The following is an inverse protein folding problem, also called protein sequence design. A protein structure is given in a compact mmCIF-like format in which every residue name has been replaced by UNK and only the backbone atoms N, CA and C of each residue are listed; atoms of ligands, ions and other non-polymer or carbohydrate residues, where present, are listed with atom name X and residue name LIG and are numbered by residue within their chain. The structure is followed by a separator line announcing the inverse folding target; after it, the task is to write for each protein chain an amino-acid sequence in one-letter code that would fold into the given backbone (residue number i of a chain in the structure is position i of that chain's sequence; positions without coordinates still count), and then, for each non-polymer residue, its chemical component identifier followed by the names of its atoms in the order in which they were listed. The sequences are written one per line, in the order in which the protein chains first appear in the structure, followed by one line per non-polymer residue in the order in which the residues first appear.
data_IF_642786310786
#
_entry.id   IF_642786310786
#
_cell.length_a   1.000
_cell.length_b   1.000
_cell.length_c   1.000
_cell.angle_alpha   90.00
_cell.angle_beta   90.00
_cell.angle_gamma   90.00
#
_symmetry.space_group_name_H-M   'P 1'
#
loop_
_entity.id
_entity.type
_entity.pdbx_description
1 polymer ?
#
# COMPACT_ATOMS: atom_id res chain seq x y z
N UNK A 1 30.40 4.23 -15.27
CA UNK A 1 29.45 3.64 -15.90
C UNK A 1 28.13 4.63 -16.88
N UNK A 2 28.79 6.45 -15.82
CA UNK A 2 27.65 7.30 -16.68
C UNK A 2 26.25 7.76 -15.81
N UNK A 3 26.02 6.46 -15.23
CA UNK A 3 24.40 6.49 -14.24
C UNK A 3 24.17 8.11 -13.93
N UNK A 4 23.27 8.41 -13.59
CA UNK A 4 22.32 9.30 -12.71
C UNK A 4 21.76 8.70 -11.66
N UNK A 5 22.37 8.69 -10.30
CA UNK A 5 21.97 8.07 -9.09
C UNK A 5 21.12 8.50 -8.25
N UNK A 6 20.35 7.69 -7.70
CA UNK A 6 19.39 8.39 -6.70
C UNK A 6 19.70 7.04 -5.82
N UNK A 7 20.48 7.65 -4.43
CA UNK A 7 20.56 6.96 -3.20
C UNK A 7 19.82 6.92 -2.85
N UNK A 8 19.25 5.84 -1.68
CA UNK A 8 18.90 5.77 -0.53
C UNK A 8 19.14 4.54 0.62
N UNK A 9 19.40 4.76 1.73
CA UNK A 9 19.86 3.81 2.76
C UNK A 9 19.45 3.85 3.96
N UNK A 10 18.80 2.63 4.73
CA UNK A 10 17.98 2.44 5.68
C UNK A 10 16.37 3.10 5.77
N UNK A 11 16.03 2.89 4.68
CA UNK A 11 14.57 4.10 4.46
C UNK A 11 13.90 3.26 4.39
N UNK A 12 12.58 3.82 5.11
CA UNK A 12 11.20 3.26 5.50
C UNK A 12 10.12 3.18 3.99
N UNK A 13 8.81 2.63 3.98
CA UNK A 13 8.48 2.56 2.54
C UNK A 13 8.09 3.98 2.40
N UNK A 14 7.88 4.85 2.58
CA UNK A 14 7.76 6.30 2.06
C UNK A 14 8.50 7.07 1.98
N UNK A 15 9.68 6.84 2.01
CA UNK A 15 11.06 7.20 1.31
C UNK A 15 11.72 6.64 0.16
N UNK A 16 11.41 5.21 0.33
CA UNK A 16 11.52 4.60 -0.66
C UNK A 16 10.71 4.52 -1.84
N UNK A 17 9.34 5.11 -1.77
CA UNK A 17 8.58 5.88 -3.04
C UNK A 17 8.91 6.44 -3.05
N UNK A 18 9.37 7.83 -2.34
CA UNK A 18 10.11 8.91 -3.03
C UNK A 18 11.22 9.02 -3.91
N UNK A 19 12.17 8.18 -3.45
CA UNK A 19 13.12 7.58 -4.52
C UNK A 19 13.13 7.05 -5.36
N UNK A 20 11.95 5.97 -5.62
CA UNK A 20 11.81 5.74 -7.05
C UNK A 20 10.99 6.65 -7.64
N UNK A 21 9.55 7.56 -7.14
CA UNK A 21 9.14 8.82 -7.99
C UNK A 21 10.27 9.89 -8.51
N UNK A 22 11.46 9.87 -7.73
CA UNK A 22 12.25 10.38 -8.37
C UNK A 22 13.35 9.86 -9.25
N UNK A 23 13.70 8.60 -9.48
CA UNK A 23 14.18 8.06 -10.23
C UNK A 23 13.29 8.33 -11.33
N UNK A 24 11.96 7.65 -11.46
CA UNK A 24 10.72 7.92 -12.46
C UNK A 24 10.59 9.19 -13.23
N UNK A 25 11.08 10.20 -12.66
CA UNK A 25 11.53 11.63 -13.26
C UNK A 25 12.46 11.61 -13.28
N UNK A 26 13.66 10.81 -13.83
CA UNK A 26 14.38 11.22 -14.87
C UNK A 26 14.75 10.28 -15.56
N UNK A 27 13.66 9.48 -16.08
CA UNK A 27 13.66 8.68 -17.29
C UNK A 27 12.94 8.81 -18.37
N UNK A 28 13.91 9.49 -19.57
CA UNK A 28 13.09 9.71 -20.77
C UNK A 28 13.26 8.27 -21.66
N UNK A 29 12.52 8.55 -22.45
CA UNK A 29 12.37 7.17 -24.05
C UNK A 29 13.31 6.92 -24.03
N UNK A 30 13.24 5.76 -23.98
CA UNK A 30 14.84 4.77 -24.57
C UNK A 30 15.69 4.72 -23.35
N UNK A 31 15.46 5.32 -22.42
CA UNK A 31 17.00 5.06 -21.21
C UNK A 31 16.85 3.56 -20.65
N UNK A 32 18.17 2.90 -20.41
CA UNK A 32 18.65 2.06 -19.41
C UNK A 32 18.49 2.96 -17.92
N UNK A 33 16.85 2.01 -17.33
CA UNK A 33 17.03 2.50 -15.56
C UNK A 33 17.53 0.94 -15.29
N UNK A 34 18.04 1.12 -14.55
CA UNK A 34 18.99 0.20 -13.26
C UNK A 34 18.41 0.33 -11.87
N UNK A 35 17.79 -0.78 -10.92
CA UNK A 35 17.65 -0.41 -9.99
C UNK A 35 18.44 -1.29 -9.23
N UNK A 36 19.70 -0.71 -8.38
CA UNK A 36 20.50 -2.21 -7.35
C UNK A 36 19.28 -1.73 -6.01
N UNK A 37 18.71 -3.08 -5.59
CA UNK A 37 18.49 -3.42 -4.16
C UNK A 37 19.46 -4.33 -3.19
N UNK A 38 19.74 -3.90 -2.15
CA UNK A 38 20.22 -4.63 -1.34
C UNK A 38 19.80 -4.28 -0.06
N UNK A 39 19.72 -5.79 0.60
CA UNK A 39 18.54 -5.83 2.19
C UNK A 39 17.68 -6.88 1.91
N UNK A 40 16.50 -6.69 3.25
CA UNK A 40 15.81 -8.00 3.22
C UNK A 40 15.21 -7.92 2.13
N UNK A 41 14.87 -9.49 1.83
CA UNK A 41 13.56 -9.61 0.61
C UNK A 41 13.05 -11.06 0.46
N UNK A 42 11.73 -11.50 0.47
CA UNK A 42 11.77 -12.78 -0.20
C UNK A 42 10.57 -12.76 -0.53
N UNK A 43 10.52 -14.10 -1.02
CA UNK A 43 9.68 -15.19 -2.33
C UNK A 43 8.37 -15.88 -1.81
N UNK A 44 7.46 -15.16 -2.41
CA UNK A 44 5.88 -15.59 -1.80
C UNK A 44 5.07 -15.94 -3.31
N UNK A 45 4.93 -17.05 -3.31
CA UNK A 45 3.97 -17.55 -4.76
C UNK A 45 4.84 -17.25 -5.95
N UNK A 46 6.48 -17.17 -5.83
CA UNK A 46 7.37 -16.60 -7.13
C UNK A 46 7.30 -15.36 -7.18
N UNK A 47 6.74 -14.85 -6.85
CA UNK A 47 7.02 -13.28 -6.50
C UNK A 47 8.06 -12.58 -5.63
N UNK A 48 9.17 -11.77 -5.88
CA UNK A 48 9.82 -11.15 -5.02
C UNK A 48 9.35 -9.69 -4.55
N UNK A 49 9.79 -9.64 -2.89
CA UNK A 49 9.21 -8.74 -2.59
C UNK A 49 10.32 -8.11 -1.85
N UNK A 50 10.89 -6.48 -1.98
CA UNK A 50 11.59 -5.79 -1.37
C UNK A 50 11.33 -5.52 0.00
N UNK A 51 11.95 -5.64 0.97
CA UNK A 51 11.29 -4.83 2.54
C UNK A 51 11.57 -3.43 2.40
N UNK A 52 11.40 -2.49 2.55
CA UNK A 52 11.74 -1.24 3.85
C UNK A 52 11.79 -1.86 4.99
N UNK A 53 12.36 -0.54 6.00
CA UNK A 53 12.93 -1.20 7.22
C UNK A 53 11.72 -0.73 8.13
N UNK A 54 10.98 -0.51 8.15
CA UNK A 54 9.63 -0.09 8.28
C UNK A 54 8.94 -0.95 8.57
N UNK A 55 8.90 -2.01 7.41
CA UNK A 55 8.17 -3.56 7.66
C UNK A 55 7.99 -4.03 9.06
N UNK A 56 5.90 -4.15 9.55
CA UNK A 56 6.68 -5.13 10.61
C UNK A 56 6.67 -6.28 10.71
N UNK A 57 7.13 -6.57 11.42
CA UNK A 57 7.25 -8.35 11.74
C UNK A 57 5.78 -8.80 11.80
N UNK A 58 5.72 -10.26 11.08
CA UNK A 58 4.72 -10.38 10.74
C UNK A 58 3.95 -11.93 11.13
N UNK A 59 3.65 -12.65 11.63
CA UNK A 59 3.16 -13.66 12.01
C UNK A 59 2.80 -14.94 10.96
N UNK A 60 2.85 -16.14 11.32
CA UNK A 60 2.13 -17.03 10.11
C UNK A 60 0.43 -16.57 9.63
N UNK A 61 0.11 -16.24 8.65
CA UNK A 61 -1.75 -15.98 8.51
C UNK A 61 -1.61 -14.38 8.12
N UNK A 62 -0.55 -13.61 8.05
CA UNK A 62 -0.39 -12.08 7.73
C UNK A 62 0.57 -11.47 6.66
N UNK A 63 0.67 -12.57 6.04
CA UNK A 63 1.41 -12.96 5.04
C UNK A 63 0.75 -11.55 3.60
N UNK A 64 -0.29 -11.48 3.66
CA UNK A 64 -0.98 -9.78 3.24
C UNK A 64 -0.48 -8.71 3.49
N UNK A 65 -0.31 -8.52 5.22
CA UNK A 65 0.35 -7.29 5.64
C UNK A 65 2.00 -7.06 5.01
N UNK A 66 2.29 -8.15 5.25
CA UNK A 66 4.12 -7.74 4.66
C UNK A 66 3.73 -7.34 3.17
N UNK A 67 2.96 -7.93 2.14
CA UNK A 67 3.03 -7.55 0.66
C UNK A 67 2.90 -6.55 0.88
N UNK A 68 1.70 -5.78 1.90
CA UNK A 68 1.17 -4.57 1.24
C UNK A 68 2.29 -3.64 1.57
N UNK A 69 3.28 -4.21 2.66
CA UNK A 69 3.93 -2.59 3.24
C UNK A 69 5.45 -3.36 2.50
N UNK A 70 5.18 -4.37 1.28
CA UNK A 70 6.60 -4.36 0.97
C UNK A 70 6.34 -3.68 -1.05
N UNK A 71 7.69 -3.58 -1.73
CA UNK A 71 7.55 -3.83 -3.19
C UNK A 71 7.93 -4.96 -3.95
N UNK A 72 6.71 -5.16 -4.93
CA UNK A 72 6.96 -6.17 -5.72
C UNK A 72 8.06 -6.23 -6.81
N UNK A 73 9.07 -6.73 -6.49
CA UNK A 73 10.15 -6.62 -7.85
C UNK A 73 9.84 -6.35 -9.28
N UNK A 74 8.99 -7.06 -9.62
CA UNK A 74 7.89 -6.97 -10.77
C UNK A 74 7.02 -5.58 -11.18
N UNK A 75 6.27 -5.57 -10.19
CA UNK A 75 5.96 -3.66 -10.70
C UNK A 75 7.00 -2.70 -10.22
N UNK A 76 8.06 -2.93 -9.58
CA UNK A 76 9.20 -1.80 -10.02
C UNK A 76 9.53 -1.80 -11.61
N UNK A 77 9.70 -3.01 -12.01
CA UNK A 77 10.33 -2.92 -13.81
C UNK A 77 9.32 -2.54 -14.32
N UNK A 78 7.60 -2.69 -14.38
CA UNK A 78 6.39 -1.85 -14.99
C UNK A 78 6.40 -0.81 -14.88
N UNK A 79 7.16 -0.13 -14.32
CA UNK A 79 6.46 1.49 -13.22
C UNK A 79 7.73 2.23 -14.46
N UNK A 80 9.00 1.50 -14.50
CA UNK A 80 9.66 1.98 -15.25
C UNK A 80 9.59 1.71 -16.85
N UNK A 81 9.29 1.00 -17.32
CA UNK A 81 8.73 0.96 -18.65
C UNK A 81 7.34 1.93 -18.90
N UNK A 82 6.72 2.08 -17.58
CA UNK A 82 5.75 3.05 -18.19
C UNK A 82 6.01 4.69 -18.40
N UNK A 83 7.33 4.87 -17.89
CA UNK A 83 7.87 5.63 -17.85
C UNK A 83 8.85 5.93 -19.51
N UNK A 84 9.19 4.81 -20.12
CA UNK A 84 9.77 5.36 -21.29
C UNK A 84 10.92 4.22 -21.50
N UNK A 85 11.66 4.01 -20.02
CA UNK A 85 12.80 3.42 -20.23
C UNK A 85 12.52 1.76 -20.79
N UNK A 86 13.44 1.85 -22.35
CA UNK A 86 13.89 1.00 -22.90
C UNK A 86 14.48 -0.08 -22.79
N UNK A 87 15.10 -0.23 -22.00
CA UNK A 87 15.87 -1.37 -20.33
C UNK A 87 15.69 -1.20 -19.08
N UNK A 88 15.58 -2.09 -18.81
CA UNK A 88 15.12 -2.08 -17.70
C UNK A 88 15.97 -3.55 -16.70
N UNK A 89 17.23 -3.01 -15.39
CA UNK A 89 18.27 -3.99 -15.13
C UNK A 89 17.48 -3.58 -13.41
N UNK A 90 17.24 -4.96 -12.93
CA UNK A 90 17.28 -5.10 -11.76
C UNK A 90 18.32 -5.92 -11.28
N UNK A 91 19.07 -5.62 -10.62
CA UNK A 91 20.15 -6.32 -9.42
C UNK A 91 19.52 -6.33 -7.95
N UNK A 92 19.35 -7.80 -7.32
CA UNK A 92 18.52 -7.48 -6.54
C UNK A 92 19.33 -8.71 -5.56
N UNK A 93 20.08 -8.22 -4.13
CA UNK A 93 21.00 -8.75 -3.35
C UNK A 93 20.31 -8.88 -2.06
N UNK A 94 19.65 -9.75 -1.66
CA UNK A 94 18.38 -10.15 -1.39
C UNK A 94 18.03 -11.60 -1.06
N UNK A 95 18.26 -12.41 0.03
CA UNK A 95 17.62 -13.41 0.36
C UNK A 95 16.30 -13.76 -0.78
N UNK A 96 16.03 -15.11 -1.12
CA UNK A 96 15.40 -15.56 -1.61
C UNK A 96 14.51 -16.95 -0.94
N UNK A 97 14.38 -16.86 0.28
CA UNK A 97 13.69 -17.65 1.00
C UNK A 97 12.14 -17.40 1.32
N UNK A 98 11.55 -17.66 1.78
CA UNK A 98 10.47 -17.63 2.48
C UNK A 98 10.10 -17.88 3.89
N UNK A 99 9.69 -16.82 4.73
CA UNK A 99 9.85 -16.87 6.22
C UNK A 99 9.05 -17.26 6.52
N UNK A 100 6.95 -17.42 5.47
CA UNK A 100 6.28 -18.27 5.81
C UNK A 100 6.29 -19.35 5.74
N UNK A 101 7.81 -20.17 5.76
CA UNK A 101 7.56 -21.79 5.20
C UNK A 101 7.66 -22.12 6.57
N UNK A 102 6.61 -22.81 7.03
CA UNK A 102 6.33 -23.81 8.27
C UNK A 102 7.67 -24.69 8.45
N UNK A 103 8.05 -24.67 9.40
CA UNK A 103 9.67 -25.62 9.79
C UNK A 103 8.74 -26.74 9.86
N UNK A 104 9.06 -28.15 9.02
CA UNK A 104 8.92 -29.13 9.25
C UNK A 104 7.41 -30.00 8.44
N UNK A 105 6.41 -29.18 8.19
CA UNK A 105 5.39 -28.88 6.78
C UNK A 105 6.29 -28.73 5.66
N UNK A 106 6.06 -30.02 4.95
CA UNK A 106 6.32 -29.85 3.44
C UNK A 106 4.94 -28.96 3.03
N UNK A 107 5.09 -28.33 2.08
CA UNK A 107 3.84 -27.68 1.81
C UNK A 107 3.30 -28.73 0.76
N UNK A 108 2.28 -29.50 2.02
CA UNK A 108 1.41 -30.34 1.43
C UNK A 108 0.29 -29.47 1.20
N UNK A 109 0.49 -29.32 -0.49
CA UNK A 109 -0.44 -28.31 -1.18
C UNK A 109 -0.34 -27.56 -2.45
N UNK A 110 1.12 -26.87 -2.59
CA UNK A 110 1.48 -26.93 -3.90
C UNK A 110 1.45 -27.99 -4.73
N UNK A 111 0.58 -28.75 -5.52
CA UNK A 111 1.14 -29.57 -5.97
C UNK A 111 0.96 -29.01 -7.52
N UNK A 112 2.28 -29.27 -8.21
CA UNK A 112 2.88 -29.38 -9.48
C UNK A 112 2.11 -27.56 -10.34
N UNK A 113 2.74 -26.73 -11.18
CA UNK A 113 2.99 -25.68 -11.98
C UNK A 113 2.55 -24.67 -11.03
N UNK A 114 3.07 -23.73 -11.88
CA UNK A 114 2.70 -21.84 -11.35
C UNK A 114 3.96 -21.64 -10.95
N UNK A 115 4.53 -20.54 -11.10
CA UNK A 115 5.27 -19.86 -12.31
C UNK A 115 6.42 -19.04 -12.47
N UNK A 116 7.34 -19.46 -12.98
CA UNK A 116 9.00 -19.09 -13.75
C UNK A 116 7.75 -17.68 -13.71
N UNK A 117 8.60 -16.67 -13.17
CA UNK A 117 8.42 -14.91 -13.65
C UNK A 117 9.28 -14.85 -14.61
N UNK A 118 8.41 -14.72 -16.09
CA UNK A 118 8.79 -14.39 -17.11
C UNK A 118 9.17 -12.44 -16.93
N UNK A 119 10.20 -11.87 -17.21
CA UNK A 119 10.41 -10.93 -17.19
C UNK A 119 9.68 -10.32 -18.24
N UNK A 120 9.09 -9.02 -18.32
CA UNK A 120 8.84 -8.70 -19.71
C UNK A 120 9.67 -8.08 -20.53
N UNK A 121 9.31 -8.01 -21.67
CA UNK A 121 10.58 -7.87 -22.50
C UNK A 121 11.24 -6.67 -22.63
N UNK A 122 12.75 -6.52 -22.92
CA UNK A 122 13.70 -5.66 -22.06
C UNK A 122 13.86 -5.00 -20.98
N UNK A 123 13.92 -6.60 -20.22
CA UNK A 123 13.87 -6.68 -18.35
C UNK A 123 15.11 -7.34 -18.78
N UNK A 124 16.13 -6.93 -17.78
CA UNK A 124 16.91 -7.85 -17.40
C UNK A 124 16.97 -8.12 -15.76
N UNK A 125 17.31 -9.54 -15.19
CA UNK A 125 16.72 -9.90 -13.47
C UNK A 125 18.34 -10.41 -13.09
N UNK A 126 18.96 -9.90 -12.15
CA UNK A 126 19.99 -10.41 -11.33
C UNK A 126 19.63 -10.78 -9.92
N UNK A 127 19.89 -11.88 -9.44
CA UNK A 127 19.26 -12.55 -8.22
C UNK A 127 20.89 -12.89 -7.60
N UNK A 128 21.41 -12.49 -6.07
CA UNK A 128 22.28 -12.97 -5.48
C UNK A 128 22.47 -14.21 -5.27
N UNK A 129 21.30 -14.77 -4.95
CA UNK A 129 21.03 -16.71 -5.09
C UNK A 129 19.64 -17.01 -5.83
N UNK A 130 20.27 -18.65 -5.48
CA UNK A 130 19.08 -18.92 -6.49
C UNK A 130 17.51 -19.24 -5.65
N UNK A 131 16.36 -19.59 -6.15
CA UNK A 131 15.21 -19.69 -5.59
C UNK A 131 15.67 -20.66 -4.31
N UNK A 132 15.33 -20.11 -3.22
CA UNK A 132 15.13 -21.39 -2.01
C UNK A 132 16.31 -21.03 -1.30
N UNK A 133 17.42 -20.01 -1.85
CA UNK A 133 19.09 -20.02 -1.26
C UNK A 133 19.03 -18.67 -0.33
N UNK A 134 19.72 -18.49 0.53
CA UNK A 134 20.47 -17.28 0.64
C UNK A 134 21.32 -17.06 0.58
N UNK A 135 21.44 -15.33 0.78
CA UNK A 135 22.82 -14.49 0.04
C UNK A 135 23.99 -14.28 1.31
N UNK A 136 24.65 -14.79 1.07
CA UNK A 136 26.25 -14.48 1.83
C UNK A 136 26.58 -12.76 1.89
N UNK A 137 25.91 -12.30 3.48
CA UNK A 137 27.36 -10.85 3.34
C UNK A 137 28.56 -11.37 3.18
N UNK A 138 29.17 -12.22 4.21
CA UNK A 138 30.47 -12.81 4.55
C UNK A 138 30.34 -14.02 4.40
N UNK A 139 32.05 -14.07 4.40
CA UNK A 139 32.51 -15.65 4.25
C UNK A 139 32.84 -16.16 5.31
N UNK A 140 33.13 -15.44 6.11
CA UNK A 140 33.65 -15.51 7.69
C UNK A 140 33.76 -14.41 8.42
N UNK A 141 33.54 -14.54 10.02
CA UNK A 141 33.64 -13.61 11.08
C UNK A 141 34.91 -12.05 11.31
N UNK A 142 35.62 -12.52 9.89
CA UNK A 142 37.17 -12.35 9.86
C UNK A 142 37.40 -11.48 8.29
N UNK A 143 36.07 -11.84 7.39
CA UNK A 143 35.58 -11.03 6.46
C UNK A 143 35.49 -9.79 6.36
N UNK A 144 36.30 -8.89 6.50
CA UNK A 144 35.97 -7.36 6.69
C UNK A 144 35.72 -6.43 5.42
N UNK A 145 35.48 -7.06 4.16
CA UNK A 145 34.93 -6.63 3.05
C UNK A 145 33.34 -6.09 3.18
N UNK A 146 33.45 -4.80 2.88
CA UNK A 146 31.76 -4.37 3.54
C UNK A 146 30.79 -4.66 2.05
N UNK A 147 31.55 -5.20 1.56
CA UNK A 147 30.24 -5.90 0.59
C UNK A 147 29.44 -7.53 0.93
N UNK A 148 28.51 -7.90 0.06
CA UNK A 148 28.18 -9.29 0.08
C UNK A 148 29.06 -10.09 -0.91
N UNK A 149 29.00 -11.68 -0.60
CA UNK A 149 30.28 -12.47 -1.56
C UNK A 149 29.54 -11.61 -3.21
N UNK A 150 28.23 -11.58 -3.35
CA UNK A 150 27.79 -11.53 -4.54
C UNK A 150 27.91 -10.27 -4.75
N UNK A 151 27.91 -8.87 -4.16
CA UNK A 151 27.88 -7.70 -4.87
C UNK A 151 29.51 -7.58 -4.86
N UNK A 152 30.14 -7.94 -4.33
CA UNK A 152 31.94 -7.48 -4.08
C UNK A 152 32.52 -8.15 -5.53
N UNK A 153 31.89 -9.50 -5.93
CA UNK A 153 31.90 -10.10 -7.32
C UNK A 153 31.33 -9.44 -8.37
N UNK A 154 30.72 -9.16 -8.43
CA UNK A 154 29.61 -8.52 -9.34
C UNK A 154 30.47 -6.94 -10.11
N UNK A 155 31.08 -6.67 -8.74
CA UNK A 155 31.67 -5.07 -9.26
C UNK A 155 32.95 -5.26 -10.02
N UNK A 156 33.44 -6.35 -9.85
CA UNK A 156 34.65 -6.71 -10.41
C UNK A 156 34.54 -6.82 -11.77
N UNK A 157 33.39 -7.73 -11.95
CA UNK A 157 33.23 -7.99 -13.45
C UNK A 157 32.14 -7.10 -13.96
N UNK A 158 31.75 -6.09 -13.54
CA UNK A 158 31.37 -4.76 -13.99
C UNK A 158 32.29 -3.70 -14.49
N UNK A 159 33.17 -3.98 -13.79
CA UNK A 159 34.53 -3.18 -14.11
C UNK A 159 35.01 -3.60 -15.22
N UNK A 160 35.18 -4.23 -15.50
CA UNK A 160 35.64 -5.17 -16.77
C UNK A 160 35.08 -4.45 -18.31
N UNK A 161 35.42 -3.54 -19.36
CA UNK A 161 35.02 -3.47 -20.02
C UNK A 161 34.92 -4.30 -21.36
N UNK A 162 33.95 -3.77 -22.23
CA UNK A 162 33.25 -5.06 -23.22
C UNK A 162 33.10 -6.13 -22.71
N UNK A 163 32.52 -6.07 -21.58
CA UNK A 163 31.25 -7.36 -21.19
C UNK A 163 29.86 -7.39 -21.41
N UNK A 164 29.34 -8.27 -22.22
CA UNK A 164 27.88 -8.31 -21.94
C UNK A 164 27.04 -8.50 -21.25
N UNK A 165 25.52 -7.81 -20.18
CA UNK A 165 25.78 -8.37 -19.09
C UNK A 165 25.02 -9.97 -18.75
N UNK A 166 25.21 -10.07 -20.02
CA UNK A 166 24.93 -11.92 -19.75
C UNK A 166 26.45 -12.70 -19.11
N UNK A 167 27.21 -12.03 -20.05
CA UNK A 167 28.65 -12.42 -19.47
C UNK A 167 29.68 -11.95 -18.21
N UNK A 168 28.84 -10.76 -17.55
CA UNK A 168 28.98 -10.43 -16.33
C UNK A 168 28.18 -11.59 -15.48
N UNK A 169 26.99 -11.74 -15.62
CA UNK A 169 26.03 -12.44 -14.66
C UNK A 169 26.52 -14.23 -14.97
N UNK A 170 26.94 -14.25 -15.96
CA UNK A 170 27.54 -15.76 -15.40
C UNK A 170 28.93 -15.97 -15.06
N UNK A 171 29.80 -14.69 -15.02
CA UNK A 171 31.18 -14.77 -14.70
C UNK A 171 30.67 -14.74 -13.12
N UNK A 172 29.98 -13.41 -12.74
CA UNK A 172 29.78 -13.63 -11.26
C UNK A 172 29.15 -15.11 -10.72
N UNK A 173 27.84 -15.55 -11.26
CA UNK A 173 27.24 -17.15 -10.91
C UNK A 173 28.68 -17.72 -10.56
N UNK A 174 29.86 -17.86 -11.38
CA UNK A 174 30.49 -18.82 -11.11
C UNK A 174 31.51 -18.02 -9.98
N UNK A 175 32.08 -17.51 -9.43
CA UNK A 175 32.48 -16.68 -8.71
C UNK A 175 32.25 -17.06 -7.76
N UNK A 176 30.58 -16.02 -7.64
CA UNK A 176 30.19 -16.71 -6.27
C UNK A 176 29.78 -18.07 -5.75
N UNK A 177 29.73 -18.90 -6.84
CA UNK A 177 29.42 -20.05 -5.88
C UNK A 177 30.60 -20.94 -5.75
N UNK A 178 31.89 -20.64 -6.28
CA UNK A 178 33.17 -20.90 -6.03
C UNK A 178 33.55 -20.60 -4.21
N UNK A 179 33.54 -19.16 -3.99
CA UNK A 179 33.53 -18.24 -2.55
C UNK A 179 32.93 -18.86 -1.85
N UNK A 180 31.35 -19.30 -2.12
CA UNK A 180 30.39 -19.61 -0.87
C UNK A 180 30.75 -21.24 -0.79
N UNK A 181 30.99 -22.30 -1.41
CA UNK A 181 31.64 -23.76 -1.58
C UNK A 181 32.86 -23.79 -0.80
N UNK A 182 33.12 -22.76 -0.42
CA UNK A 182 34.47 -22.55 0.74
C UNK A 182 33.84 -22.75 2.24
N UNK A 183 33.21 -22.26 2.08
CA UNK A 183 32.20 -22.12 3.90
C UNK A 183 31.26 -23.00 3.90
N UNK A 184 31.16 -23.98 2.93
CA UNK A 184 29.98 -24.97 3.27
C UNK A 184 28.74 -24.34 2.92
N UNK A 185 28.99 -23.43 1.98
CA UNK A 185 27.47 -22.82 1.52
C UNK A 185 27.00 -22.78 0.33
N UNK A 186 25.74 -23.19 -0.36
CA UNK A 186 25.06 -23.47 -1.40
C UNK A 186 24.78 -21.49 -1.62
N UNK A 187 24.91 -21.07 -2.19
CA UNK A 187 24.67 -20.00 -3.16
C UNK A 187 24.79 -20.17 -4.71
N UNK A 188 24.02 -19.94 -5.83
CA UNK A 188 24.16 -19.53 -7.08
C UNK A 188 23.33 -18.70 -7.65
N UNK A 189 23.95 -17.76 -7.62
CA UNK A 189 23.40 -16.05 -8.19
C UNK A 189 22.41 -16.64 -9.69
N UNK A 190 21.35 -15.91 -10.00
CA UNK A 190 20.45 -16.19 -10.49
C UNK A 190 20.02 -15.16 -11.87
N UNK A 191 20.26 -15.33 -12.97
CA UNK A 191 19.63 -14.35 -13.99
C UNK A 191 18.14 -14.62 -14.85
N UNK A 192 17.47 -13.28 -15.33
CA UNK A 192 16.28 -13.97 -16.13
C UNK A 192 17.05 -12.43 -17.21
N UNK A 193 17.20 -12.92 -18.44
CA UNK A 193 17.08 -12.14 -19.82
C UNK A 193 15.86 -12.04 -20.66
N UNK A 194 15.17 -11.30 -20.72
CA UNK A 194 14.53 -10.61 -21.80
C UNK A 194 14.63 -9.32 -22.84
N UNK A 195 15.89 -9.23 -22.82
CA UNK A 195 16.48 -8.08 -23.87
C UNK A 195 16.66 -8.72 -25.01
N UNK A 196 16.38 -8.06 -25.75
CA UNK A 196 16.40 -8.75 -27.67
C UNK A 196 17.57 -7.86 -28.02
N UNK A 197 19.15 -8.57 -28.73
CA UNK A 197 20.26 -8.32 -28.46
C UNK A 197 21.30 -8.39 -27.42
N UNK A 198 22.45 -7.62 -27.55
CA UNK A 198 23.14 -7.47 -26.15
C UNK A 198 23.55 -6.48 -25.47
N UNK A 199 23.42 -6.29 -24.12
CA UNK A 199 23.46 -5.43 -23.05
C UNK A 199 24.70 -5.30 -22.71
N UNK A 200 25.59 -3.73 -22.72
CA UNK A 200 26.62 -3.00 -22.54
C UNK A 200 26.76 -2.12 -21.51
N UNK A 201 26.79 -2.64 -19.98
CA UNK A 201 27.48 -1.28 -19.23
C UNK A 201 28.34 -0.25 -18.85
N UNK A 202 29.25 -0.86 -20.11
CA UNK A 202 30.98 -0.75 -20.22
C UNK A 202 31.36 -0.86 -21.24
N UNK A 203 30.75 -0.42 -22.76
CA UNK A 203 30.90 -0.44 -23.95
C UNK A 203 33.08 -0.55 -23.96
N UNK A 204 33.68 -1.05 -24.93
CA UNK A 204 34.95 -1.66 -25.29
C UNK A 204 35.58 0.16 -25.78
N UNK A 205 36.26 0.75 -25.06
CA UNK A 205 36.73 1.65 -25.65
C UNK A 205 35.85 3.33 -25.08
N UNK A 206 34.35 2.79 -24.41
CA UNK A 206 33.96 3.89 -23.94
C UNK A 206 34.89 4.96 -22.21
N UNK A 207 35.20 5.87 -22.50
CA UNK A 207 35.68 6.59 -21.44
C UNK A 207 34.83 6.63 -20.28
N UNK A 208 35.05 6.47 -18.63
CA UNK A 208 34.41 6.51 -17.93
C UNK A 208 33.83 7.74 -17.64
N UNK A 209 32.28 7.38 -17.63
CA UNK A 209 31.36 8.41 -17.31
C UNK A 209 31.63 9.24 -15.92
N UNK A 210 31.28 10.31 -15.74
CA UNK A 210 31.07 10.81 -14.34
C UNK A 210 29.80 10.65 -14.03
N UNK A 211 29.22 9.60 -13.70
CA UNK A 211 27.79 9.40 -12.97
C UNK A 211 28.15 10.82 -11.44
N UNK A 212 26.64 11.07 -11.61
CA UNK A 212 26.27 11.92 -10.39
C UNK A 212 25.23 11.21 -9.28
N UNK A 213 25.21 11.29 -7.86
CA UNK A 213 24.85 10.91 -6.89
C UNK A 213 24.03 11.65 -6.16
N UNK A 214 22.97 11.65 -6.19
CA UNK A 214 21.66 12.19 -5.36
C UNK A 214 21.66 11.86 -3.80
N UNK A 215 22.00 11.65 -3.04
CA UNK A 215 22.22 11.25 -1.63
C UNK A 215 20.30 11.62 -0.96
N UNK A 216 19.15 11.18 -0.49
CA UNK A 216 18.27 10.58 -0.25
C UNK A 216 18.52 10.37 1.21
N UNK A 217 19.28 11.74 1.86
CA UNK A 217 18.32 11.45 3.55
C UNK A 217 17.40 11.77 3.86
N UNK A 218 16.72 10.82 4.89
CA UNK A 218 15.34 11.27 5.26
C UNK A 218 15.29 12.27 6.06
N UNK A 219 15.02 13.30 5.39
CA UNK A 219 14.82 14.73 6.12
C UNK A 219 13.55 14.33 6.66
N UNK A 220 12.82 15.01 7.66
CA UNK A 220 11.51 15.23 8.33
C UNK A 220 10.78 15.64 7.42
N UNK A 221 10.52 15.25 6.10
CA UNK A 221 9.50 15.86 5.10
C UNK A 221 8.46 15.79 5.49
N UNK A 222 7.99 17.11 6.12
CA UNK A 222 6.43 17.35 6.25
C UNK A 222 5.64 16.76 4.88
N UNK A 223 4.72 16.21 4.73
CA UNK A 223 3.67 16.35 4.12
C UNK A 223 3.13 17.31 2.87
N UNK A 224 3.84 16.92 1.81
CA UNK A 224 3.45 17.94 0.42
C UNK A 224 1.94 18.10 0.48
N UNK A 225 0.86 17.53 0.80
CA UNK A 225 -0.68 18.30 1.14
C UNK A 225 -0.62 18.82 2.33
N UNK A 226 -1.14 19.91 1.88
CA UNK A 226 -1.53 20.57 2.75
C UNK A 226 -1.89 19.90 4.44
N UNK A 227 -1.26 19.91 5.71
CA UNK A 227 -1.64 19.82 6.75
C UNK A 227 -3.23 20.04 6.93
N UNK A 228 -4.04 19.63 6.68
CA UNK A 228 -5.34 19.30 6.86
C UNK A 228 -5.02 19.35 8.78
N UNK A 229 -5.09 20.66 8.69
CA UNK A 229 -5.76 20.79 10.23
C UNK A 229 -7.06 20.08 10.51
N UNK A 230 -6.94 18.64 11.00
CA UNK A 230 -7.75 18.10 11.74
C UNK A 230 -7.89 19.24 12.67
N UNK A 231 -9.00 20.35 12.38
CA UNK A 231 -9.67 20.89 13.75
C UNK A 231 -10.35 19.27 14.11
N UNK A 232 -9.26 19.05 15.06
CA UNK A 232 -10.54 18.32 16.43
C UNK A 232 -11.36 19.28 16.67
N UNK A 233 -12.79 19.20 16.01
CA UNK A 233 -13.54 19.54 17.27
C UNK A 233 -13.77 19.27 18.30
N UNK A 234 -13.60 19.72 19.13
CA UNK A 234 -13.74 19.56 20.56
C UNK A 234 -14.63 18.55 20.75
N UNK A 235 -14.11 17.31 21.11
CA UNK A 235 -14.95 16.02 21.59
C UNK A 235 -16.55 16.54 22.27
N UNK A 236 -17.35 16.40 21.95
CA UNK A 236 -18.58 17.36 22.50
C UNK A 236 -19.07 16.20 23.73
N UNK A 237 -18.91 16.90 24.90
CA UNK A 237 -18.97 16.51 26.37
C UNK A 237 -20.64 15.06 26.60
N UNK A 238 -20.97 15.23 25.31
CA UNK A 238 -22.23 14.35 25.31
C UNK A 238 -22.38 13.96 23.71
N UNK A 239 -22.16 12.04 23.79
CA UNK A 239 -22.45 11.32 23.02
C UNK A 239 -23.16 12.33 21.58
N UNK A 240 -22.71 12.08 20.24
CA UNK A 240 -23.37 12.50 19.65
C UNK A 240 -23.40 11.55 18.14
N UNK A 241 -23.82 11.38 17.27
CA UNK A 241 -24.34 10.98 16.05
C UNK A 241 -22.94 11.44 15.29
N UNK A 242 -22.18 10.57 14.47
CA UNK A 242 -21.17 11.04 13.55
C UNK A 242 -21.89 10.73 12.54
N UNK A 243 -21.57 11.28 11.33
CA UNK A 243 -22.09 10.98 9.61
C UNK A 243 -20.84 11.11 8.67
N UNK A 244 -20.72 10.48 8.39
CA UNK A 244 -19.17 10.44 7.06
C UNK A 244 -19.82 10.21 6.01
N UNK A 245 -19.50 10.72 4.62
CA UNK A 245 -20.11 10.85 3.48
C UNK A 245 -19.03 9.88 2.50
N UNK A 246 -19.55 8.97 1.57
CA UNK A 246 -18.36 8.89 0.82
C UNK A 246 -19.36 9.11 -0.45
N UNK A 247 -18.50 9.30 -1.71
CA UNK A 247 -18.87 9.49 -3.18
C UNK A 247 -18.95 7.73 -3.84
N UNK A 248 -19.68 7.69 -4.66
CA UNK A 248 -19.74 6.59 -5.73
C UNK A 248 -20.27 6.95 -6.71
N UNK A 249 -19.90 5.98 -7.86
CA UNK A 249 -20.65 6.35 -9.56
C UNK A 249 -21.90 6.27 -9.31
N UNK A 250 -22.78 6.05 -8.04
CA UNK A 250 -24.19 5.99 -8.56
C UNK A 250 -24.73 7.02 -7.85
N UNK A 251 -24.28 8.21 -6.65
CA UNK A 251 -24.67 9.09 -5.95
C UNK A 251 -23.72 9.55 -4.61
N UNK A 252 -24.27 9.93 -3.51
CA UNK A 252 -23.53 9.82 -2.52
C UNK A 252 -23.99 8.99 -1.55
N UNK A 253 -23.48 8.05 -0.42
CA UNK A 253 -23.63 7.60 0.39
C UNK A 253 -23.37 7.96 1.83
N UNK A 254 -24.44 8.01 2.74
CA UNK A 254 -24.27 8.43 3.72
C UNK A 254 -24.71 7.24 4.83
N UNK A 255 -22.77 7.39 6.14
CA UNK A 255 -22.96 6.34 7.01
C UNK A 255 -23.27 6.79 8.24
N UNK A 256 -23.57 6.35 9.38
CA UNK A 256 -24.14 6.98 10.61
C UNK A 256 -23.68 6.45 11.66
N UNK A 257 -22.63 6.77 12.68
CA UNK A 257 -22.08 6.17 13.54
C UNK A 257 -22.88 6.78 14.50
N UNK A 258 -23.62 5.64 15.54
CA UNK A 258 -24.45 5.67 16.66
C UNK A 258 -23.67 5.87 17.58
N UNK A 259 -23.66 6.71 19.01
CA UNK A 259 -22.37 6.07 19.87
C UNK A 259 -23.40 5.44 21.04
N UNK A 260 -24.33 4.67 20.89
CA UNK A 260 -24.80 4.02 21.74
C UNK A 260 -25.64 2.73 20.75
N UNK A 261 -25.75 1.78 21.16
CA UNK A 261 -26.62 0.64 20.79
C UNK A 261 -27.95 1.37 20.34
N UNK A 262 -28.37 0.90 19.02
CA UNK A 262 -29.60 1.00 18.76
C UNK A 262 -30.31 -0.20 18.50
N UNK A 263 -32.12 0.28 18.56
CA UNK A 263 -32.80 -1.05 18.06
C UNK A 263 -33.79 -0.36 16.95
N UNK A 264 -33.63 0.77 16.66
CA UNK A 264 -34.23 1.55 15.49
C UNK A 264 -33.47 2.61 15.58
N UNK A 265 -33.57 3.03 13.72
CA UNK A 265 -32.99 4.03 13.03
C UNK A 265 -33.53 4.94 12.45
N UNK A 266 -33.65 6.70 12.45
CA UNK A 266 -34.40 6.96 11.54
C UNK A 266 -33.64 8.24 10.98
N UNK A 267 -33.88 8.90 9.44
CA UNK A 267 -33.10 9.93 9.33
C UNK A 267 -34.30 10.76 8.29
N UNK A 268 -34.13 11.57 8.08
CA UNK A 268 -34.32 12.97 7.43
C UNK A 268 -33.86 14.14 6.72
N UNK A 269 -33.86 13.93 5.49
CA UNK A 269 -33.15 15.27 4.77
C UNK A 269 -34.41 16.50 4.75
N UNK A 270 -33.39 17.73 4.84
CA UNK A 270 -33.92 18.83 5.07
C UNK A 270 -34.70 18.99 6.26
N UNK A 271 -35.36 20.30 6.21
CA UNK A 271 -36.11 20.84 7.57
C UNK A 271 -37.80 20.57 7.68
N UNK A 272 -37.97 20.06 6.70
CA UNK A 272 -39.46 19.68 6.53
C UNK A 272 -39.24 18.17 5.96
N UNK A 273 -40.80 17.31 5.87
CA UNK A 273 -40.91 16.07 6.11
C UNK A 273 -40.80 15.19 6.90
N UNK A 274 -40.83 14.00 6.80
CA UNK A 274 -41.55 12.94 7.59
C UNK A 274 -39.75 11.90 7.95
N UNK A 275 -39.58 10.96 8.90
CA UNK A 275 -38.55 10.92 9.28
C UNK A 275 -38.64 8.97 8.41
N UNK A 276 -37.79 8.58 7.58
CA UNK A 276 -37.35 7.81 7.07
C UNK A 276 -36.51 6.31 7.23
N UNK A 277 -37.44 5.40 7.93
CA UNK A 277 -36.59 4.24 8.46
C UNK A 277 -36.29 3.64 7.45
N UNK A 278 -34.86 2.91 7.33
CA UNK A 278 -34.40 2.26 6.36
C UNK A 278 -34.18 0.76 6.88
N UNK A 279 -35.10 0.66 7.77
CA UNK A 279 -35.06 -0.51 7.96
C UNK A 279 -33.65 -1.39 8.44
N UNK A 280 -33.59 -2.98 8.41
CA UNK A 280 -32.45 -3.86 9.47
C UNK A 280 -31.68 -4.42 8.09
N UNK A 281 -30.52 -4.52 8.32
CA UNK A 281 -29.83 -5.06 7.98
C UNK A 281 -29.80 -6.90 8.34
N UNK A 282 -29.37 -7.75 7.41
CA UNK A 282 -29.81 -9.20 8.19
C UNK A 282 -28.75 -9.66 8.83
N UNK A 283 -28.20 -9.18 9.86
CA UNK A 283 -27.74 -9.08 10.63
C UNK A 283 -27.43 -9.51 12.23
N UNK A 284 -27.28 -9.40 13.18
CA UNK A 284 -27.66 -9.44 14.78
C UNK A 284 -26.39 -8.62 15.32
N UNK A 285 -27.23 -7.38 15.72
CA UNK A 285 -26.40 -6.47 16.72
C UNK A 285 -26.02 -7.16 18.14
N UNK A 286 -24.50 -7.60 18.27
CA UNK A 286 -24.29 -8.09 18.76
C UNK A 286 -24.63 -7.90 21.27
N UNK A 287 -24.94 -5.94 20.79
CA UNK A 287 -24.36 -5.24 21.80
C UNK A 287 -26.24 -5.52 22.40
N UNK A 288 -27.22 -5.73 21.28
CA UNK A 288 -28.55 -5.42 21.36
C UNK A 288 -29.44 -6.39 21.97
N UNK A 289 -29.08 -7.23 20.96
CA UNK A 289 -29.17 -9.12 21.03
C UNK A 289 -30.75 -8.81 19.76
N UNK A 290 -30.23 -7.87 19.11
CA UNK A 290 -32.03 -7.52 18.36
C UNK A 290 -31.13 -7.18 16.84
N UNK A 291 -32.06 -7.53 15.26
CA UNK A 291 -31.29 -7.12 14.45
C UNK A 291 -30.93 -5.84 13.99
N UNK A 292 -30.01 -5.50 13.84
CA UNK A 292 -29.10 -4.69 13.43
C UNK A 292 -29.76 -3.28 12.37
N UNK A 293 -30.28 -2.41 13.19
CA UNK A 293 -30.36 -1.25 12.36
C UNK A 293 -29.85 -0.60 11.20
N UNK A 294 -30.54 -0.51 10.02
CA UNK A 294 -29.54 0.21 8.62
C UNK A 294 -29.13 1.40 9.03
N UNK A 295 -28.05 1.61 9.50
CA UNK A 295 -27.56 3.15 9.71
C UNK A 295 -26.96 3.88 8.68
N UNK A 296 -27.44 3.42 7.32
CA UNK A 296 -26.45 4.20 6.26
C UNK A 296 -27.73 3.98 4.75
N UNK A 297 -27.72 5.36 4.49
CA UNK A 297 -28.53 5.69 3.42
C UNK A 297 -27.67 6.38 1.76
N UNK A 298 -28.43 6.02 0.84
CA UNK A 298 -28.38 7.16 -0.13
C UNK A 298 -28.70 8.23 -0.66
N UNK A 299 -27.99 9.21 -1.16
CA UNK A 299 -28.35 10.08 -2.01
C UNK A 299 -28.38 10.91 -3.12
N UNK A 300 -29.34 11.49 -3.99
CA UNK A 300 -29.20 11.33 -5.04
C UNK A 300 -27.47 12.61 -5.80
N UNK A 301 -27.01 11.96 -6.51
CA UNK A 301 -25.57 12.40 -7.08
C UNK A 301 -25.63 14.22 -6.81
N UNK A 302 -26.74 14.46 -7.33
CA UNK A 302 -27.01 15.99 -8.04
C UNK A 302 -27.51 17.21 -6.21
N UNK A 303 -27.42 16.05 -5.31
CA UNK A 303 -28.33 16.51 -4.04
C UNK A 303 -27.21 17.90 -3.33
N UNK A 304 -27.87 19.07 -3.68
CA UNK A 304 -27.11 20.45 -3.20
C UNK A 304 -27.56 20.52 -1.62
N UNK A 305 -26.67 21.78 -1.19
CA UNK A 305 -26.68 21.76 0.62
C UNK A 305 -27.96 21.10 1.59
N UNK A 306 -27.83 20.58 2.48
CA UNK A 306 -28.83 20.18 3.17
C UNK A 306 -28.03 19.48 4.47
N UNK A 307 -29.18 19.41 5.32
CA UNK A 307 -29.41 19.18 6.81
C UNK A 307 -29.54 17.63 7.08
N UNK A 308 -28.89 16.61 7.64
CA UNK A 308 -29.41 15.73 7.86
C UNK A 308 -29.84 15.43 9.03
N UNK A 309 -31.33 14.77 9.49
CA UNK A 309 -31.60 14.76 10.65
C UNK A 309 -31.66 13.73 11.18
N UNK A 310 -31.17 12.99 12.34
CA UNK A 310 -31.25 11.44 12.60
C UNK A 310 -31.94 11.46 14.06
N UNK A 311 -32.56 10.11 13.75
CA UNK A 311 -33.60 9.51 15.15
C UNK A 311 -32.85 8.38 15.42
N UNK A 312 -32.55 7.68 16.97
CA UNK A 312 -32.33 6.33 17.08
C UNK A 312 -33.10 6.29 18.49
N UNK A 313 -33.08 4.76 18.69
CA UNK A 313 -33.63 3.95 19.92
C UNK A 313 -32.82 3.28 20.47
N UNK A 314 -32.23 3.85 21.84
CA UNK A 314 -31.57 3.07 22.55
C UNK A 314 -32.29 1.68 22.75
N UNK A 315 -31.38 0.72 23.86
CA UNK A 315 -31.98 -0.30 24.08
C UNK A 315 -33.06 -0.11 25.46
N UNK A 316 -33.05 0.94 25.68
CA UNK A 316 -34.04 1.41 27.08
C UNK A 316 -35.61 2.07 26.42
N UNK A 317 -35.69 1.90 25.26
CA UNK A 317 -36.98 2.69 23.77
C UNK A 317 -36.51 3.98 24.68
N UNK A 318 -35.49 4.63 24.52
CA UNK A 318 -36.04 6.18 25.04
C UNK A 318 -35.13 6.08 23.33
N UNK A 319 -36.42 7.28 22.54
CA UNK A 319 -36.39 8.03 21.35
C UNK A 319 -35.12 9.23 21.53
N UNK A 320 -33.75 9.32 20.88
CA UNK A 320 -33.21 10.38 20.77
C UNK A 320 -33.02 11.17 19.34
N UNK A 321 -33.29 12.15 19.56
CA UNK A 321 -32.84 12.95 18.14
C UNK A 321 -32.27 14.16 18.01
N UNK A 322 -31.04 14.22 16.75
CA UNK A 322 -30.42 15.06 16.72
C UNK A 322 -30.07 15.04 15.21
N UNK A 323 -29.81 16.93 15.09
CA UNK A 323 -28.81 17.26 13.87
C UNK A 323 -27.73 16.51 13.65
N UNK A 324 -27.82 15.36 12.56
CA UNK A 324 -26.40 15.05 12.26
C UNK A 324 -26.21 15.70 11.14
N UNK A 325 -25.36 17.08 11.18
CA UNK A 325 -24.53 17.57 10.29
C UNK A 325 -24.99 18.25 8.93
N UNK A 326 -24.60 19.22 8.66
CA UNK A 326 -24.66 19.80 7.15
C UNK A 326 -24.30 19.42 5.80
N UNK A 327 -24.67 19.24 5.03
CA UNK A 327 -23.20 18.83 3.73
C UNK A 327 -22.89 20.40 2.99
N UNK A 328 -21.74 20.35 3.33
CA UNK A 328 -21.37 21.55 2.82
C UNK A 328 -20.15 21.33 2.12
N UNK A 329 -20.39 21.56 0.26
CA UNK A 329 -19.07 21.79 -0.10
C UNK A 329 -18.23 22.30 0.00
N UNK A 330 -17.37 22.59 0.70
CA UNK A 330 -16.23 23.18 1.53
C UNK A 330 -16.54 24.47 3.07
N UNK A 331 -15.63 24.84 3.66
CA UNK A 331 -15.49 25.49 4.76
C UNK A 331 -16.50 25.58 6.40
N UNK A 332 -15.85 24.73 7.23
CA UNK A 332 -16.68 25.25 8.77
C UNK A 332 -16.89 26.75 9.27
N UNK A 333 -17.25 26.75 10.49
CA UNK A 333 -18.31 26.18 11.28
C UNK A 333 -19.82 27.45 11.06
N UNK A 334 -20.55 26.89 12.03
CA UNK A 334 -21.91 27.37 13.12
C UNK A 334 -23.07 26.79 13.24
N UNK A 335 -23.29 26.87 14.71
CA UNK A 335 -24.59 27.28 15.29
C UNK A 335 -25.77 26.23 15.67
N UNK A 336 -25.71 26.05 16.79
CA UNK A 336 -26.95 25.28 17.11
C UNK A 336 -27.97 26.20 17.14
N UNK A 337 -29.38 25.53 17.04
CA UNK A 337 -30.58 26.08 16.88
C UNK A 337 -31.86 24.50 17.79
N UNK A 338 -32.31 25.02 18.91
CA UNK A 338 -33.62 24.09 19.30
C UNK A 338 -34.82 24.02 18.09
N UNK A 339 -35.15 22.34 18.21
CA UNK A 339 -36.30 21.76 17.33
C UNK A 339 -37.11 22.19 18.45
N UNK A 340 -38.66 23.01 17.89
CA UNK A 340 -39.71 22.18 18.70
C UNK A 340 -40.67 21.51 18.24
N UNK A 341 -40.68 20.63 19.50
CA UNK A 341 -41.44 19.47 19.11
C UNK A 341 -43.01 20.17 18.90
N UNK A 342 -43.27 19.91 17.61
CA UNK A 342 -44.90 19.95 17.20
C UNK A 342 -45.34 18.63 17.63
N UNK A 343 -45.79 18.68 19.01
CA UNK A 343 -47.31 17.77 19.28
C UNK A 343 -48.60 18.24 18.83
N UNK A 344 -48.79 17.67 17.45
CA UNK A 344 -50.20 17.66 17.32
C UNK A 344 -51.12 17.21 18.38
N UNK A 345 -51.78 18.21 19.29
CA UNK A 345 -52.82 17.61 20.10
C UNK A 345 -53.75 17.22 19.78
N UNK A 346 -54.52 16.37 19.14
CA UNK A 346 -56.40 16.14 18.83
C UNK A 346 -56.64 17.30 19.68
N UNK A 347 -57.22 18.08 18.69
CA UNK A 347 -58.78 19.17 19.38
C UNK A 347 -59.97 17.96 18.96
N UNK A 348 -60.56 17.67 19.61
CA UNK A 348 -61.78 16.83 20.06
C UNK A 348 -63.16 17.98 19.35
N UNK A 349 -63.38 18.11 18.42
CA UNK A 349 -64.46 18.69 17.36
C UNK A 349 -65.82 18.03 18.95
N UNK A 350 -66.39 18.94 19.59
CA UNK A 350 -67.82 19.08 20.29
C UNK A 350 -68.51 20.09 19.50
N UNK A 351 -69.58 19.73 18.35
CA UNK A 351 -70.29 20.22 17.41
C UNK A 351 -71.15 19.63 17.72
N UNK A 352 -71.97 19.12 18.19
CA UNK A 352 -73.42 18.35 18.40
C UNK A 352 -74.77 19.44 17.26
N UNK A 353 -75.36 19.05 16.38
CA UNK A 353 -76.52 19.83 15.98
C UNK A 353 -77.69 19.28 16.59
N UNK A 354 -78.41 20.63 16.50
CA UNK A 354 -79.68 20.93 15.78
C UNK A 354 -80.90 21.58 16.44
N UNK A 355 -81.68 22.58 16.17
CA UNK A 355 -82.75 23.56 16.90
C UNK A 355 -82.49 24.97 16.22
#
# INVERSE_FOLDING_TARGET
LGFEVVKAEDVGRRAMSRALVELEGKIGAGDTALIYFAGHGFAIDGTNYLLPVDVPIANPGEEGLIRDASFAATGLSYRLQEKGAGTVILILDACRDNPFALAGKRSIGMTRGLTRMDPAEGMFVLFSAGQGQSALDRLSDTDNNPNSVFTRTLLVEMETPGQSMVQIAKKTQAKVRELAAKVDHVQVPAYYDQIVGDLYLSPEGAAAGTGNVANLQEGAGESVLPKQEQKVAELPTSPQPLASFTRSNSGWMVNVSLPEAATQFGYRIGDKGTFTDPGFIDALDQRTGQRSPKTYFEMPPDQGKTTIYVTWRDKRSRLTCFPSTSIQPARFPASRRRCSSNSGRAGSRSGNSKG
#
